data_IF_120161175399
#
_entry.id   IF_120161175399
#
_cell.length_a   1.000
_cell.length_b   1.000
_cell.length_c   1.000
_cell.angle_alpha   90.00
_cell.angle_beta   90.00
_cell.angle_gamma   90.00
#
_symmetry.space_group_name_H-M   'P 1'
#
loop_
_entity.id
_entity.type
_entity.pdbx_description
1 polymer ?
#
# COMPACT_ATOMS: atom_id res chain seq x y z
N UNK A 1 1.80 -3.19 11.42
CA UNK A 1 2.85 -3.17 10.38
C UNK A 1 2.49 -1.15 10.13
N UNK A 2 3.28 -0.43 9.45
CA UNK A 2 2.74 0.54 9.18
C UNK A 2 3.97 0.58 7.33
N UNK A 3 2.49 0.81 6.73
CA UNK A 3 3.50 1.63 5.38
C UNK A 3 3.30 2.12 4.89
N UNK A 4 4.50 3.28 4.48
CA UNK A 4 4.29 4.66 3.99
C UNK A 4 5.05 4.63 2.61
N UNK A 5 4.36 5.31 1.50
CA UNK A 5 5.36 5.84 0.48
C UNK A 5 4.96 6.84 -0.24
N UNK A 6 6.11 7.09 -0.47
CA UNK A 6 6.21 8.34 -1.94
C UNK A 6 5.69 8.71 -2.95
N UNK A 7 4.73 8.84 -3.20
CA UNK A 7 3.97 9.16 -4.88
C UNK A 7 3.75 10.02 -5.36
N UNK A 8 4.47 11.00 -5.47
CA UNK A 8 3.54 12.46 -5.85
C UNK A 8 3.27 12.07 -7.36
N UNK A 9 2.32 12.54 -7.79
CA UNK A 9 1.30 12.28 -9.03
C UNK A 9 0.58 11.25 -9.22
N UNK A 10 0.98 10.40 -8.64
CA UNK A 10 -0.31 8.97 -8.96
C UNK A 10 -1.48 9.27 -8.35
N UNK A 11 -2.97 9.05 -8.96
CA UNK A 11 -4.05 8.53 -8.35
C UNK A 11 -4.53 7.60 -7.34
N UNK A 12 -3.82 6.56 -7.37
CA UNK A 12 -3.71 5.42 -6.17
C UNK A 12 -2.62 4.70 -6.24
N UNK A 13 -2.82 4.53 -4.49
CA UNK A 13 -1.47 3.73 -4.08
C UNK A 13 -2.42 2.65 -3.45
N UNK A 14 -1.81 0.86 -3.40
CA UNK A 14 -2.44 0.12 -2.73
C UNK A 14 -1.14 -0.84 -2.30
N UNK A 15 -1.58 -1.78 -1.51
CA UNK A 15 -0.61 -2.74 -1.15
C UNK A 15 -1.18 -4.39 -0.97
N UNK A 16 -1.05 -4.95 -1.38
CA UNK A 16 -1.52 -6.34 -1.62
C UNK A 16 -0.23 -7.11 -0.65
N UNK A 17 -1.05 -8.38 0.00
CA UNK A 17 -0.34 -9.14 0.42
C UNK A 17 -0.19 -10.33 -0.16
N UNK A 18 0.99 -11.06 -0.40
CA UNK A 18 0.85 -12.34 -0.86
C UNK A 18 0.04 -13.42 0.14
N UNK A 19 0.19 -13.51 1.38
CA UNK A 19 -1.02 -14.38 2.05
C UNK A 19 -2.05 -14.18 2.15
N UNK A 20 -2.83 -12.73 1.40
CA UNK A 20 -4.13 -12.86 1.63
C UNK A 20 -4.22 -12.21 -0.20
N UNK A 21 -5.26 -12.43 -0.88
CA UNK A 21 -5.92 -11.90 -2.06
C UNK A 21 -6.57 -10.02 -1.56
N UNK A 22 -6.69 -9.66 -0.40
CA UNK A 22 -6.86 -8.56 -0.16
C UNK A 22 -5.94 -7.44 -0.63
N UNK A 23 -6.50 -6.40 -1.29
CA UNK A 23 -5.68 -5.27 -2.01
C UNK A 23 -5.84 -3.86 -0.98
N UNK A 24 -5.17 -3.48 -0.05
CA UNK A 24 -5.56 -2.65 1.32
C UNK A 24 -5.20 -1.27 0.44
N UNK A 25 -6.10 -0.62 0.11
CA UNK A 25 -5.65 0.81 -0.21
C UNK A 25 -5.09 1.92 0.50
N UNK A 26 -3.70 2.21 0.11
CA UNK A 26 -3.32 3.49 1.49
C UNK A 26 -4.02 4.74 1.02
N UNK A 27 -3.98 5.35 2.29
CA UNK A 27 -4.62 6.92 2.29
C UNK A 27 -3.41 7.78 1.95
N UNK A 28 -3.71 9.23 1.25
CA UNK A 28 -3.11 9.97 1.09
C UNK A 28 -3.41 10.90 2.13
N UNK A 29 -1.58 10.99 2.79
CA UNK A 29 -1.68 12.04 3.55
C UNK A 29 -1.32 13.87 3.13
N UNK A 30 -1.30 13.55 2.00
CA UNK A 30 -0.55 15.00 1.03
C UNK A 30 0.25 15.20 0.91
N UNK A 31 0.68 15.90 0.38
CA UNK A 31 2.40 16.66 0.00
C UNK A 31 3.10 15.65 -0.51
N UNK A 32 2.22 14.47 -1.25
CA UNK A 32 2.24 13.17 -2.32
C UNK A 32 2.94 11.85 -1.48
N UNK A 33 2.80 12.31 0.21
CA UNK A 33 2.84 11.39 1.10
C UNK A 33 1.59 9.86 0.88
N UNK A 34 1.78 8.89 1.25
CA UNK A 34 0.89 8.06 1.33
C UNK A 34 0.79 6.77 2.23
N UNK A 35 0.30 6.76 3.18
CA UNK A 35 0.42 5.96 4.28
C UNK A 35 -0.83 4.73 4.66
N UNK A 36 -0.73 3.50 4.75
CA UNK A 36 -1.65 2.56 5.58
C UNK A 36 -1.13 1.96 7.05
N UNK A 37 -1.83 1.81 7.93
CA UNK A 37 -1.43 1.12 9.16
C UNK A 37 -2.42 -0.63 8.76
N UNK A 38 -1.55 -1.69 8.27
CA UNK A 38 -2.20 -2.64 7.89
C UNK A 38 -1.92 -3.72 9.67
N UNK A 39 -2.99 -4.06 10.06
CA UNK A 39 -3.06 -4.84 11.07
C UNK A 39 -3.07 -6.26 11.08
N UNK A 40 -2.89 -6.80 9.85
CA UNK A 40 -3.09 -8.08 9.18
C UNK A 40 -1.63 -9.22 8.96
N UNK A 41 -0.78 -8.61 8.47
CA UNK A 41 0.60 -9.58 8.08
C UNK A 41 1.42 -9.54 9.06
N UNK A 42 2.41 -10.86 9.19
CA UNK A 42 2.78 -11.47 10.04
C UNK A 42 4.34 -11.58 9.25
N UNK A 43 5.47 -11.46 10.39
CA UNK A 43 6.71 -11.38 9.36
C UNK A 43 7.18 -12.53 8.16
N UNK A 44 7.32 -12.53 7.42
CA UNK A 44 7.71 -13.25 6.11
C UNK A 44 6.64 -12.98 5.49
N UNK A 45 5.87 -12.33 5.50
CA UNK A 45 4.49 -12.10 4.11
C UNK A 45 5.32 -11.63 3.21
N UNK A 46 5.30 -11.98 2.17
CA UNK A 46 5.32 -11.21 1.50
C UNK A 46 4.88 -10.01 0.73
N UNK A 47 4.56 -8.81 0.21
CA UNK A 47 3.52 -7.59 -0.26
C UNK A 47 4.28 -7.14 -1.70
N UNK A 48 3.57 -6.33 -2.28
CA UNK A 48 3.66 -5.69 -4.07
C UNK A 48 3.13 -4.82 -3.71
N UNK A 49 3.23 -3.33 -4.01
CA UNK A 49 2.66 -2.07 -4.42
C UNK A 49 2.22 -1.94 -5.42
N UNK A 50 0.69 -1.75 -5.82
CA UNK A 50 0.15 -1.26 -6.83
C UNK A 50 -0.11 -0.06 -6.63
N UNK A 51 0.82 0.90 -7.76
CA UNK A 51 0.42 2.37 -8.16
C UNK A 51 -0.39 2.48 -9.46
N UNK A 52 -1.34 3.72 -9.32
CA UNK A 52 -2.21 3.53 -10.22
C UNK A 52 -3.14 2.28 -11.11
N UNK A 53 -3.33 1.27 -10.67
CA UNK A 53 -3.80 0.67 -11.21
C UNK A 53 -3.40 -0.32 -12.23
N UNK A 54 -1.98 0.81 -13.14
CA UNK A 54 -1.32 -0.18 -13.97
C UNK A 54 -0.81 -1.60 -13.52
N UNK A 55 -1.21 -2.29 -13.74
CA UNK A 55 -0.72 -4.12 -13.75
C UNK A 55 -0.90 -4.87 -14.50
#
# INVERSE_FOLDING_TARGET
MHFRLWAPGHKTVAVLLDDSPDTHALTPEGNGYWSLLLGGARPGTRYRYRIDGDG
#
